data_IF_874227515914
#
_entry.id   IF_874227515914
#
_cell.length_a   1.000
_cell.length_b   1.000
_cell.length_c   1.000
_cell.angle_alpha   90.00
_cell.angle_beta   90.00
_cell.angle_gamma   90.00
#
_symmetry.space_group_name_H-M   'P 1'
#
loop_
_entity.id
_entity.type
_entity.pdbx_description
1 polymer ?
#
# COMPACT_ATOMS: atom_id res chain seq x y z
N UNK A 1 4.05 -1.43 13.76
CA UNK A 1 4.91 -2.70 14.02
C UNK A 1 4.84 -3.38 15.11
N UNK A 2 4.81 -3.51 16.44
CA UNK A 2 4.39 -4.78 17.77
C UNK A 2 3.64 -4.07 18.44
N UNK A 3 3.83 -2.79 19.04
CA UNK A 3 2.50 -2.02 19.73
C UNK A 3 1.43 -1.50 18.95
N UNK A 4 1.48 -1.19 18.29
CA UNK A 4 0.50 -0.35 17.08
C UNK A 4 0.70 -0.34 15.80
N UNK A 5 -0.19 0.31 14.64
CA UNK A 5 0.23 0.04 13.59
C UNK A 5 -0.21 1.22 13.14
N UNK A 6 -0.25 2.26 12.31
CA UNK A 6 -0.23 3.49 11.72
C UNK A 6 -1.58 3.44 11.05
N UNK A 7 -2.32 5.19 11.15
CA UNK A 7 -3.97 4.69 11.00
C UNK A 7 -3.67 4.07 9.27
N UNK A 8 -3.24 4.80 8.36
CA UNK A 8 -3.21 4.85 6.79
C UNK A 8 -3.22 2.92 6.46
N UNK A 9 -2.44 2.06 7.08
CA UNK A 9 -2.58 0.87 7.16
C UNK A 9 -3.53 0.02 8.05
N UNK A 10 -4.24 0.78 8.83
CA UNK A 10 -5.54 0.41 9.77
C UNK A 10 -6.86 -0.58 9.03
N UNK A 11 -7.34 -0.43 9.50
CA UNK A 11 -8.78 -1.09 9.64
C UNK A 11 -9.78 -0.10 8.54
N UNK A 12 -9.80 0.74 7.35
CA UNK A 12 -10.69 1.47 6.44
C UNK A 12 -12.34 0.79 6.38
N UNK A 13 -13.33 1.63 6.75
CA UNK A 13 -14.61 0.89 6.10
C UNK A 13 -14.55 0.69 4.55
N UNK A 14 -13.93 1.31 3.60
CA UNK A 14 -14.09 1.16 2.15
C UNK A 14 -13.64 -0.20 1.56
N UNK A 15 -13.42 -0.87 2.52
CA UNK A 15 -12.80 -2.77 1.91
C UNK A 15 -12.81 -3.61 3.17
N UNK A 16 -13.62 -3.26 4.32
CA UNK A 16 -14.06 -3.91 5.33
C UNK A 16 -15.07 -4.81 4.47
N UNK A 17 -16.08 -5.96 4.52
CA UNK A 17 -17.12 -6.46 4.01
C UNK A 17 -17.95 -6.20 5.15
N UNK A 18 -19.27 -6.06 4.80
CA UNK A 18 -20.16 -5.38 5.78
C UNK A 18 -20.25 -3.96 6.50
N UNK A 19 -19.03 -3.69 6.65
CA UNK A 19 -18.94 -2.21 6.74
C UNK A 19 -19.96 -1.24 6.41
N UNK A 20 -20.27 -1.11 5.13
CA UNK A 20 -21.43 -0.51 4.33
C UNK A 20 -22.22 -0.09 4.97
N UNK A 21 -23.19 -1.38 5.31
CA UNK A 21 -24.10 -1.34 6.16
C UNK A 21 -24.89 -0.50 7.13
N UNK A 22 -23.39 0.19 8.24
CA UNK A 22 -23.82 0.88 9.26
C UNK A 22 -23.22 2.26 9.15
N UNK A 23 -23.02 2.86 10.22
CA UNK A 23 -22.50 4.32 10.15
C UNK A 23 -21.31 4.41 10.59
N UNK A 24 -20.54 5.20 10.72
CA UNK A 24 -19.10 4.97 11.24
C UNK A 24 -19.23 5.61 12.49
N UNK A 25 -18.84 4.95 13.53
CA UNK A 25 -18.72 5.47 14.94
C UNK A 25 -17.37 6.49 15.09
N UNK A 26 -18.14 7.52 16.27
CA UNK A 26 -17.10 8.54 16.31
C UNK A 26 -15.84 8.68 16.91
N UNK A 27 -15.35 7.25 17.89
CA UNK A 27 -14.15 7.02 17.47
C UNK A 27 -13.18 6.18 16.71
N UNK A 28 -13.84 5.89 15.67
CA UNK A 28 -13.18 5.61 14.35
C UNK A 28 -13.30 6.63 13.51
N UNK A 29 -13.75 8.08 12.84
CA UNK A 29 -13.36 8.95 12.75
C UNK A 29 -12.28 9.42 12.14
N UNK A 30 -11.09 9.29 13.36
CA UNK A 30 -9.85 9.91 12.83
C UNK A 30 -9.21 9.02 12.01
N UNK A 31 -9.74 7.51 11.88
CA UNK A 31 -9.04 6.59 11.15
C UNK A 31 -9.06 6.66 9.83
N UNK A 32 -10.71 6.59 9.75
CA UNK A 32 -11.08 6.94 8.19
C UNK A 32 -10.80 8.35 8.07
N UNK A 33 -10.57 9.34 8.51
CA UNK A 33 -10.09 10.71 8.02
C UNK A 33 -8.71 10.90 7.66
N UNK A 34 -7.71 9.64 7.98
CA UNK A 34 -6.64 8.68 7.47
C UNK A 34 -6.67 8.78 5.82
N UNK A 35 -5.63 8.66 5.10
CA UNK A 35 -5.13 8.35 4.00
C UNK A 35 -5.22 6.95 3.87
N UNK A 36 -5.59 6.30 3.22
CA UNK A 36 -6.41 4.74 2.77
C UNK A 36 -4.80 4.11 2.21
N UNK A 37 -3.66 3.52 2.72
CA UNK A 37 -2.79 3.14 1.59
C UNK A 37 -3.09 2.10 0.78
N UNK A 38 -4.39 1.09 1.05
CA UNK A 38 -5.24 0.06 0.41
C UNK A 38 -5.79 0.95 -0.93
N UNK A 39 -6.35 2.04 -1.36
CA UNK A 39 -7.18 2.41 -1.96
C UNK A 39 -5.92 3.09 -2.37
N UNK A 40 -4.40 3.74 -2.31
CA UNK A 40 -3.74 4.29 -2.84
C UNK A 40 -3.16 2.49 -4.21
N UNK A 41 -2.66 2.33 -3.11
CA UNK A 41 -2.43 1.14 -3.76
C UNK A 41 -3.01 -0.04 -5.60
N UNK A 42 -4.13 0.40 -4.67
CA UNK A 42 -5.33 -0.01 -5.62
C UNK A 42 -5.23 0.93 -7.18
N UNK A 43 -5.18 2.03 -6.64
CA UNK A 43 -5.39 2.77 -7.60
C UNK A 43 -4.50 3.01 -8.70
N UNK A 44 -3.22 2.63 -8.03
CA UNK A 44 -1.73 2.38 -8.29
C UNK A 44 -1.78 1.46 -9.69
N UNK A 45 -2.11 0.55 -8.81
CA UNK A 45 -2.70 -1.25 -9.54
C UNK A 45 -3.25 -0.98 -10.97
N UNK A 46 -4.21 -0.37 -10.36
CA UNK A 46 -5.54 -0.39 -12.10
C UNK A 46 -4.74 0.70 -13.04
N UNK A 47 -4.39 1.89 -12.57
CA UNK A 47 -3.43 2.52 -13.88
C UNK A 47 -2.22 2.01 -14.30
N UNK A 48 -1.59 0.78 -13.81
CA UNK A 48 -0.63 0.54 -14.06
C UNK A 48 -1.17 -0.45 -15.21
N UNK A 49 -2.21 -1.47 -14.95
CA UNK A 49 -2.97 -2.78 -15.84
C UNK A 49 -3.76 -2.00 -16.66
N UNK A 50 -4.04 -0.92 -16.67
CA UNK A 50 -4.63 -0.28 -18.45
C UNK A 50 -3.89 0.10 -18.81
N UNK A 51 -2.43 0.14 -18.98
CA UNK A 51 -1.10 0.22 -19.57
C UNK A 51 -0.19 -0.33 -19.40
N UNK A 52 0.09 -1.70 -19.61
CA UNK A 52 1.14 -2.54 -18.32
C UNK A 52 2.60 -2.40 -18.93
N UNK A 53 2.78 -2.41 -20.64
CA UNK A 53 3.83 -2.04 -21.23
C UNK A 53 4.38 -0.93 -21.09
N UNK A 54 3.54 0.09 -20.40
CA UNK A 54 4.33 1.54 -20.39
C UNK A 54 4.66 1.39 -18.36
N UNK A 55 3.86 1.38 -17.89
CA UNK A 55 4.23 1.32 -16.48
C UNK A 55 4.20 0.58 -15.67
N UNK A 56 4.61 -0.65 -16.03
CA UNK A 56 4.94 -1.92 -15.50
C UNK A 56 6.37 -1.83 -14.83
N UNK A 57 7.10 -1.99 -15.90
CA UNK A 57 8.47 -1.95 -15.43
C UNK A 57 9.13 -0.79 -14.40
N UNK A 58 8.58 0.88 -14.60
CA UNK A 58 9.00 1.61 -13.80
C UNK A 58 8.73 1.25 -12.53
N UNK A 59 6.95 1.16 -11.96
CA UNK A 59 6.52 0.17 -11.08
C UNK A 59 7.19 -0.62 -10.14
N UNK A 60 7.46 -1.31 -10.90
CA UNK A 60 8.09 -2.78 -10.57
C UNK A 60 9.59 -2.72 -10.02
N UNK A 61 10.26 -1.51 -10.81
CA UNK A 61 11.53 -1.27 -10.10
C UNK A 61 11.73 -0.69 -9.38
N UNK A 62 10.62 0.56 -9.48
CA UNK A 62 10.75 1.44 -7.87
C UNK A 62 10.26 0.81 -6.53
N UNK A 63 9.18 -0.47 -6.59
CA UNK A 63 8.87 -1.34 -5.71
C UNK A 63 10.12 -2.26 -4.85
N UNK A 64 10.29 -2.74 -6.35
CA UNK A 64 11.62 -3.96 -6.03
C UNK A 64 13.03 -2.94 -5.46
N UNK A 65 13.35 -1.93 -5.63
CA UNK A 65 14.15 -0.85 -5.17
C UNK A 65 13.98 -0.44 -3.84
N UNK A 66 12.66 -0.46 -3.52
CA UNK A 66 12.90 -0.11 -2.08
C UNK A 66 12.48 -0.91 -1.46
N UNK A 67 11.82 -2.25 -1.55
CA UNK A 67 12.19 -3.91 -0.63
C UNK A 67 13.09 -4.49 -0.72
N UNK A 68 14.60 -3.95 -1.77
CA UNK A 68 15.76 -4.13 -1.32
C UNK A 68 16.45 -3.68 -0.46
N UNK A 69 16.14 -2.27 -0.21
CA UNK A 69 16.68 -1.23 1.20
C UNK A 69 16.17 -1.95 2.03
N UNK A 70 15.23 -1.99 2.45
CA UNK A 70 14.35 -2.80 3.38
C UNK A 70 15.23 -3.67 3.86
N UNK A 71 15.22 -4.67 3.08
CA UNK A 71 15.98 -6.16 3.02
C UNK A 71 17.28 -5.89 3.13
N UNK A 72 18.40 -4.90 3.45
CA UNK A 72 19.07 -4.76 3.15
C UNK A 72 19.59 -3.96 4.43
N UNK A 73 18.54 -3.30 5.33
CA UNK A 73 18.85 -2.57 6.86
C UNK A 73 18.01 -4.52 7.92
N UNK A 74 17.53 -5.23 7.93
CA UNK A 74 16.81 -6.16 8.18
C UNK A 74 18.27 -7.07 9.49
N UNK A 75 19.64 -7.13 8.66
CA UNK A 75 20.86 -7.41 9.74
C UNK A 75 20.90 -6.45 10.67
N UNK A 76 20.91 -5.13 10.27
CA UNK A 76 21.40 -4.06 10.94
C UNK A 76 19.96 -3.82 12.62
N UNK A 77 18.61 -3.37 12.12
CA UNK A 77 17.21 -4.30 12.74
C UNK A 77 17.40 -5.28 13.70
N UNK A 78 17.83 -6.28 13.55
CA UNK A 78 17.74 -7.47 13.67
C UNK A 78 18.86 -7.36 15.21
N UNK A 79 20.16 -6.83 14.69
CA UNK A 79 21.08 -6.71 15.88
C UNK A 79 20.80 -5.67 16.71
N UNK A 80 20.23 -4.46 15.71
CA UNK A 80 19.77 -3.50 17.65
C UNK A 80 18.78 -3.75 18.61
N UNK A 81 17.78 -4.49 18.25
CA UNK A 81 16.65 -5.21 18.67
C UNK A 81 17.18 -6.36 19.24
N UNK A 82 18.21 -7.11 19.15
CA UNK A 82 18.39 -8.36 19.82
C UNK A 82 19.64 -8.23 20.86
N UNK A 83 20.28 -6.80 20.83
CA UNK A 83 20.92 -6.21 21.94
C UNK A 83 20.09 -5.18 22.96
N UNK A 84 18.99 -5.12 22.52
CA UNK A 84 18.21 -4.32 23.44
C UNK A 84 17.58 -5.06 24.51
N UNK A 85 16.86 -6.58 23.61
CA UNK A 85 16.69 -7.56 24.35
C UNK A 85 17.77 -8.33 25.39
N UNK A 86 18.73 -8.59 24.91
CA UNK A 86 19.76 -9.23 25.68
C UNK A 86 20.22 -8.14 26.73
N UNK A 87 20.08 -6.91 26.94
CA UNK A 87 20.44 -5.91 27.57
C UNK A 87 19.18 -5.81 28.80
N UNK A 88 17.66 -6.70 28.72
CA UNK A 88 16.53 -6.41 29.24
C UNK A 88 15.91 -5.11 29.09
N UNK A 89 16.26 -4.46 28.09
CA UNK A 89 15.51 -3.27 27.41
C UNK A 89 14.15 -3.41 26.46
N UNK A 90 13.04 -4.42 26.96
CA UNK A 90 12.17 -4.73 26.27
C UNK A 90 11.25 -3.62 25.55
N UNK A 91 10.80 -2.93 26.30
CA UNK A 91 10.43 -1.98 26.06
C UNK A 91 10.70 -0.81 25.18
N UNK A 92 12.09 -0.45 24.92
CA UNK A 92 12.61 0.03 24.19
C UNK A 92 13.11 -0.86 22.41
N UNK A 93 13.26 -2.12 22.80
CA UNK A 93 12.73 -3.09 21.92
C UNK A 93 11.66 -2.89 20.57
N UNK A 94 10.38 -2.96 21.69
CA UNK A 94 9.61 -2.84 20.82
C UNK A 94 8.74 -1.37 20.22
N UNK A 95 9.18 -0.67 20.71
CA UNK A 95 9.04 0.90 20.57
C UNK A 95 9.74 1.03 19.48
N UNK A 96 11.47 1.23 19.38
CA UNK A 96 12.51 0.62 17.82
C UNK A 96 11.53 0.10 16.73
N UNK A 97 11.05 -1.69 17.04
CA UNK A 97 10.44 -2.18 16.13
C UNK A 97 9.26 -1.34 15.51
N UNK A 98 8.28 -0.90 16.65
CA UNK A 98 6.98 -0.15 16.04
C UNK A 98 7.95 1.16 15.40
N UNK A 99 8.35 1.83 15.79
CA UNK A 99 8.49 3.30 14.96
C UNK A 99 9.48 3.26 13.47
N UNK A 100 10.29 2.35 13.61
CA UNK A 100 11.14 1.19 12.30
C UNK A 100 9.97 1.15 11.26
N UNK A 101 9.13 0.49 11.42
CA UNK A 101 7.56 -0.21 10.88
C UNK A 101 7.05 1.01 10.47
N UNK A 102 6.58 1.94 11.08
CA UNK A 102 6.00 3.49 10.59
C UNK A 102 6.58 3.78 9.63
N UNK A 103 7.66 4.36 10.28
CA UNK A 103 8.51 5.01 9.50
C UNK A 103 8.78 4.44 7.79
N UNK A 104 8.90 3.03 7.67
CA UNK A 104 9.11 2.31 6.38
C UNK A 104 7.65 2.27 5.89
N UNK A 105 6.58 2.08 6.20
CA UNK A 105 5.07 2.28 5.70
C UNK A 105 5.21 3.54 5.15
N UNK A 106 5.56 4.94 5.55
CA UNK A 106 5.18 6.06 5.52
C UNK A 106 6.29 5.94 4.25
N UNK A 107 7.57 5.76 4.01
CA UNK A 107 8.08 6.04 3.05
C UNK A 107 7.52 5.31 1.49
N UNK A 108 6.64 3.91 2.45
CA UNK A 108 6.40 2.94 0.75
C UNK A 108 5.01 3.99 0.53
N UNK A 109 4.18 4.48 1.28
CA UNK A 109 3.44 5.27 1.24
C UNK A 109 3.45 6.50 0.42
N UNK A 110 4.56 7.01 0.53
CA UNK A 110 5.19 8.36 -0.38
C UNK A 110 5.38 7.81 -1.18
N UNK A 111 5.63 6.97 -1.93
CA UNK A 111 6.43 6.37 -2.89
C UNK A 111 5.59 5.40 -3.78
N UNK A 112 4.18 5.10 -3.45
CA UNK A 112 3.40 4.82 -4.07
C UNK A 112 2.05 5.92 -3.95
N UNK A 113 2.04 7.00 -3.51
CA UNK A 113 1.75 8.29 -3.93
C UNK A 113 2.34 8.98 -5.14
N UNK A 114 3.58 8.61 -5.30
CA UNK A 114 4.36 9.45 -6.13
C UNK A 114 4.36 8.65 -7.46
N UNK A 115 3.96 7.45 -7.89
CA UNK A 115 4.30 6.81 -9.00
C UNK A 115 2.69 6.86 -8.97
N UNK A 116 1.36 6.76 -8.16
CA UNK A 116 0.22 6.67 -8.41
C UNK A 116 0.19 8.47 -9.81
N UNK A 117 0.78 9.17 -8.89
CA UNK A 117 0.26 10.65 -9.63
C UNK A 117 1.11 10.91 -10.95
N UNK A 118 2.11 10.19 -10.91
CA UNK A 118 2.75 10.39 -12.06
C UNK A 118 2.08 9.86 -12.87
N UNK A 119 1.44 8.35 -12.99
CA UNK A 119 1.18 8.03 -13.78
C UNK A 119 -0.05 7.96 -14.02
N UNK A 120 -1.12 8.79 -13.17
CA UNK A 120 -2.66 9.08 -13.49
C UNK A 120 -2.59 10.39 -14.12
N UNK A 121 -0.98 11.10 -14.20
CA UNK A 121 -1.12 12.46 -14.98
C UNK A 121 -0.73 12.78 -16.53
N UNK A 122 -0.13 10.96 -16.37
CA UNK A 122 0.53 10.48 -18.21
C UNK A 122 -0.73 10.13 -18.96
N UNK A 123 -1.24 9.15 -17.75
CA UNK A 123 -3.01 8.63 -18.46
C UNK A 123 -3.50 9.45 -18.62
N UNK A 124 -4.32 9.97 -18.37
CA UNK A 124 -4.51 11.43 -18.61
C UNK A 124 -4.11 12.19 -20.08
N UNK A 125 -3.24 12.46 -20.26
CA UNK A 125 -2.83 13.37 -21.20
C UNK A 125 -2.21 12.23 -22.29
N UNK A 126 -1.89 11.33 -22.61
CA UNK A 126 -1.78 9.99 -23.15
C UNK A 126 -2.64 9.43 -24.32
N UNK A 127 -4.00 8.88 -22.79
CA UNK A 127 -4.92 7.67 -23.39
C UNK A 127 -5.99 8.51 -23.08
N UNK A 128 -6.32 8.96 -22.35
CA UNK A 128 -7.41 9.60 -21.68
C UNK A 128 -7.63 8.53 -20.39
N UNK A 129 -9.22 8.80 -20.32
CA UNK A 129 -10.13 8.14 -19.00
C UNK A 129 -10.92 7.02 -20.02
N UNK A 130 -10.78 5.76 -20.31
CA UNK A 130 -11.51 5.19 -21.31
C UNK A 130 -13.22 5.01 -20.78
N UNK A 131 -14.19 4.81 -21.12
CA UNK A 131 -15.39 4.28 -20.41
C UNK A 131 -15.48 3.13 -20.75
N UNK A 132 -16.17 2.47 -19.46
CA UNK A 132 -16.06 0.87 -19.65
C UNK A 132 -17.56 0.58 -20.42
N UNK A 133 -17.37 -0.48 -21.62
CA UNK A 133 -18.08 -1.36 -22.18
C UNK A 133 -19.39 -1.50 -21.45
N UNK A 134 -19.06 -2.04 -20.41
CA UNK A 134 -20.24 -2.80 -20.14
C UNK A 134 -20.99 -2.00 -19.07
N UNK A 135 -22.25 -2.69 -18.44
CA UNK A 135 -22.56 -1.95 -17.31
C UNK A 135 -22.10 -3.15 -15.62
N UNK A 136 -21.44 -4.05 -15.92
CA UNK A 136 -21.31 -4.67 -14.85
C UNK A 136 -20.65 -4.25 -14.34
N UNK A 137 -20.47 -3.91 -12.95
CA UNK A 137 -18.99 -2.94 -12.24
C UNK A 137 -18.18 -4.35 -11.18
N UNK A 138 -18.84 -5.29 -11.00
CA UNK A 138 -18.22 -6.31 -10.16
C UNK A 138 -18.97 -7.46 -9.81
N UNK A 139 -17.68 -8.60 -10.09
CA UNK A 139 -18.78 -10.13 -9.66
C UNK A 139 -17.56 -10.90 -8.91
N UNK A 140 -18.58 -11.55 -8.36
CA UNK A 140 -17.37 -12.44 -7.42
C UNK A 140 -16.36 -13.99 -8.02
N UNK A 141 -17.00 -13.97 -9.08
CA UNK A 141 -16.49 -15.06 -9.85
C UNK A 141 -15.63 -15.02 -11.08
N UNK A 142 -14.78 -13.81 -10.85
CA UNK A 142 -13.99 -13.86 -12.14
C UNK A 142 -12.67 -13.46 -11.96
N UNK A 143 -11.73 -13.41 -12.88
CA UNK A 143 -10.39 -13.35 -13.14
C UNK A 143 -9.69 -12.44 -12.49
N UNK A 144 -8.64 -12.08 -11.26
CA UNK A 144 -8.46 -10.85 -10.67
C UNK A 144 -7.41 -10.27 -11.78
N UNK A 145 -8.29 -8.72 -11.85
CA UNK A 145 -7.07 -7.69 -12.45
C UNK A 145 -5.72 -8.40 -12.32
N UNK A 146 -5.28 -8.55 -13.22
CA UNK A 146 -3.90 -8.57 -13.32
C UNK A 146 -2.79 -8.10 -14.49
N UNK A 147 -1.83 -7.32 -14.41
CA UNK A 147 -0.87 -6.51 -14.83
C UNK A 147 -0.31 -7.47 -16.12
N UNK A 148 -0.02 -8.95 -15.41
CA UNK A 148 0.41 -9.84 -16.33
C UNK A 148 0.20 -9.70 -17.96
N UNK A 149 0.47 -9.86 -19.14
CA UNK A 149 0.20 -10.10 -20.48
C UNK A 149 0.11 -11.57 -20.10
N UNK A 150 -1.41 -11.63 -20.54
CA UNK A 150 -1.96 -13.29 -20.94
C UNK A 150 -1.08 -13.35 -22.12
N UNK A 151 -0.10 -14.43 -22.10
CA UNK A 151 0.54 -15.21 -22.96
C UNK A 151 -0.65 -16.30 -23.74
N UNK A 152 -0.51 -16.02 -25.05
CA UNK A 152 -1.61 -16.81 -25.31
C UNK A 152 -1.21 -18.27 -25.76
#
# INVERSE_FOLDING_TARGET
GVQSIAPQFGKHRYLTKGEAAGFLLEDWQIQEATEFSGRTFKRLMYFTCDHPEQFLPEVTEALMAFEARLMAEQETVVEIVSTLFKAGKDNLAKDYLTQYSADAGAAGLRLGNALLASIEARTEVLYGYRAPEGDVVSELTYDRISCQIKSD
#
